data_IF_234424281636
#
_entry.id   IF_234424281636
#
_cell.length_a   1.000
_cell.length_b   1.000
_cell.length_c   1.000
_cell.angle_alpha   90.00
_cell.angle_beta   90.00
_cell.angle_gamma   90.00
#
_symmetry.space_group_name_H-M   'P 1'
#
loop_
_entity.id
_entity.type
_entity.pdbx_description
1 polymer ?
#
# COMPACT_ATOMS: atom_id res chain seq x y z
N UNK A 1 1.52 7.67 6.04
CA UNK A 1 0.24 7.36 6.03
C UNK A 1 0.20 5.69 6.09
N UNK A 2 -0.58 4.88 6.82
CA UNK A 2 -1.13 4.03 7.18
C UNK A 2 -1.94 3.43 6.45
N UNK A 3 -2.26 1.80 6.05
CA UNK A 3 -3.11 1.16 5.38
C UNK A 3 -3.11 -0.54 6.01
N UNK A 4 -4.23 -0.99 5.89
CA UNK A 4 -4.42 -2.81 5.72
C UNK A 4 -4.63 -3.18 4.73
N UNK A 5 -4.45 -3.95 4.19
CA UNK A 5 -4.54 -5.53 2.79
C UNK A 5 -4.75 -6.66 3.62
N UNK A 6 -5.57 -7.52 2.96
CA UNK A 6 -5.43 -8.60 3.28
C UNK A 6 -4.59 -9.42 2.78
N UNK A 7 -3.84 -10.19 3.38
CA UNK A 7 -2.37 -11.06 2.91
C UNK A 7 -2.70 -11.96 1.41
N UNK A 8 -3.94 -12.13 1.29
CA UNK A 8 -4.23 -12.59 0.44
C UNK A 8 -4.17 -11.98 -1.25
N UNK A 9 -4.71 -10.53 -0.81
CA UNK A 9 -5.08 -9.82 -2.17
C UNK A 9 -3.62 -9.05 -2.86
N UNK A 10 -3.01 -10.23 -3.74
CA UNK A 10 -2.05 -9.92 -4.12
C UNK A 10 -1.81 -8.99 -5.05
N UNK A 11 -2.79 -8.43 -5.81
CA UNK A 11 -3.27 -7.26 -6.60
C UNK A 11 -3.15 -5.65 -6.12
N UNK A 12 -4.17 -5.69 -5.20
CA UNK A 12 -3.91 -4.72 -4.29
C UNK A 12 -2.73 -4.62 -3.23
N UNK A 13 -2.03 -5.79 -3.07
CA UNK A 13 -0.55 -5.45 -2.35
C UNK A 13 0.51 -4.64 -3.43
N UNK A 14 0.38 -5.09 -4.48
CA UNK A 14 1.29 -4.65 -5.47
C UNK A 14 0.50 -3.28 -6.33
N UNK A 15 -0.61 -2.88 -6.21
CA UNK A 15 -1.09 -1.78 -6.61
C UNK A 15 -0.26 -0.32 -5.50
N UNK A 16 -0.47 -0.75 -3.95
CA UNK A 16 0.16 0.04 -3.12
C UNK A 16 1.21 0.50 -3.38
N UNK A 17 2.32 -0.92 -3.54
CA UNK A 17 3.24 -0.79 -3.55
C UNK A 17 3.85 0.48 -4.58
N UNK A 18 3.19 0.39 -5.89
CA UNK A 18 3.54 1.11 -7.45
C UNK A 18 3.63 2.75 -6.59
N UNK A 19 2.79 3.04 -5.40
CA UNK A 19 2.45 4.36 -4.99
C UNK A 19 3.35 4.32 -3.68
N UNK A 20 4.48 3.38 -3.35
CA UNK A 20 5.22 3.41 -2.15
C UNK A 20 5.29 3.61 -0.58
N UNK A 21 3.50 2.84 -0.76
CA UNK A 21 3.66 1.38 0.59
C UNK A 21 4.72 0.64 0.66
N UNK A 22 4.85 0.13 1.63
CA UNK A 22 6.08 -1.08 2.19
C UNK A 22 4.93 -1.95 3.15
N UNK A 23 5.53 -3.34 3.81
CA UNK A 23 5.24 -3.87 4.79
C UNK A 23 5.39 -3.47 6.18
N UNK A 24 4.89 -3.03 7.21
CA UNK A 24 5.25 -2.42 8.03
C UNK A 24 5.00 -3.41 9.52
N UNK A 25 4.18 -4.36 9.20
CA UNK A 25 3.47 -5.65 10.37
C UNK A 25 2.37 -6.57 9.60
N UNK A 26 2.15 -7.35 10.54
CA UNK A 26 1.29 -8.11 10.77
C UNK A 26 0.13 -8.28 11.56
N UNK A 27 -1.40 -7.99 11.03
CA UNK A 27 -2.04 -8.39 12.07
C UNK A 27 -3.12 -9.58 12.05
N UNK A 28 -2.55 -10.53 12.90
CA UNK A 28 -3.00 -12.32 12.58
C UNK A 28 -4.70 -11.99 13.01
N UNK A 29 -5.30 -13.12 12.09
CA UNK A 29 -6.69 -12.88 11.84
C UNK A 29 -7.37 -12.04 11.99
N UNK A 30 -7.45 -10.86 11.07
CA UNK A 30 -7.92 -9.39 11.54
C UNK A 30 -9.00 -9.49 10.74
N UNK A 31 -9.07 -10.18 9.47
CA UNK A 31 -10.69 -10.23 8.98
C UNK A 31 -11.37 -11.68 9.11
N UNK A 32 -12.51 -11.43 9.93
CA UNK A 32 -13.53 -12.36 10.33
C UNK A 32 -12.93 -13.49 10.85
N UNK A 33 -11.44 -13.63 11.64
CA UNK A 33 -10.64 -14.32 12.56
C UNK A 33 -10.20 -15.21 11.50
N UNK A 34 -10.60 -15.42 10.16
CA UNK A 34 -9.30 -16.07 9.43
C UNK A 34 -8.38 -15.86 8.55
N UNK A 35 -8.36 -14.85 7.56
CA UNK A 35 -7.53 -13.93 7.36
C UNK A 35 -6.12 -12.85 8.34
N UNK A 36 -5.03 -12.56 7.80
CA UNK A 36 -4.22 -11.73 8.73
C UNK A 36 -3.78 -10.53 7.25
N UNK A 37 -4.37 -9.55 7.89
CA UNK A 37 -3.76 -8.37 7.46
C UNK A 37 -2.44 -7.74 7.75
N UNK A 38 -1.64 -7.38 6.34
CA UNK A 38 -0.91 -6.42 6.48
C UNK A 38 -1.21 -5.43 6.28
N UNK A 39 -0.20 -4.50 7.51
CA UNK A 39 -0.16 -2.97 7.70
C UNK A 39 0.59 -2.71 6.99
N UNK A 40 0.73 -1.80 5.84
CA UNK A 40 1.80 -1.27 5.15
C UNK A 40 1.70 0.35 5.14
N UNK A 41 2.62 1.31 5.34
CA UNK A 41 3.61 2.35 5.64
C UNK A 41 3.53 3.12 4.20
N UNK A 42 3.14 4.44 3.99
CA UNK A 42 3.78 4.98 2.95
C UNK A 42 4.41 6.31 3.89
N UNK A 43 5.58 6.51 3.75
CA UNK A 43 6.48 8.13 4.43
C UNK A 43 5.89 9.19 3.26
N UNK A 44 5.99 10.47 3.65
CA UNK A 44 6.37 11.36 3.05
C UNK A 44 5.25 11.94 1.70
N UNK A 45 4.26 11.46 2.50
CA UNK A 45 2.84 11.43 2.07
C UNK A 45 2.47 12.95 0.74
N UNK A 46 2.96 14.05 2.28
CA UNK A 46 2.74 15.65 1.90
C UNK A 46 3.99 15.66 1.22
N UNK A 47 5.03 15.09 1.37
CA UNK A 47 5.84 16.00 0.35
C UNK A 47 6.35 15.67 -0.96
N UNK A 48 6.69 16.85 -1.47
CA UNK A 48 6.50 16.87 -3.29
C UNK A 48 7.37 15.60 -3.73
N UNK A 49 8.03 15.23 -3.70
CA UNK A 49 8.07 13.59 -3.91
C UNK A 49 7.31 12.54 -4.52
N UNK A 50 6.26 12.47 -3.33
CA UNK A 50 4.99 12.02 -3.64
C UNK A 50 4.58 12.53 -4.79
N UNK A 51 4.35 13.81 -5.32
CA UNK A 51 3.48 14.37 -6.32
C UNK A 51 3.88 13.89 -7.27
N UNK A 52 5.29 14.29 -7.53
CA UNK A 52 6.46 13.50 -8.82
C UNK A 52 6.17 11.71 -8.85
N UNK A 53 5.83 11.41 -8.19
CA UNK A 53 5.66 9.57 -8.06
C UNK A 53 4.23 9.89 -8.33
N UNK A 54 3.26 10.22 -8.06
CA UNK A 54 1.91 9.90 -8.69
C UNK A 54 1.94 10.65 -10.38
N UNK A 55 2.73 11.94 -10.98
CA UNK A 55 2.80 12.42 -11.95
C UNK A 55 3.20 10.84 -12.98
N UNK A 56 4.29 10.56 -12.08
CA UNK A 56 4.82 9.25 -12.97
C UNK A 56 3.79 7.60 -13.35
N UNK A 57 3.27 7.89 -12.23
CA UNK A 57 2.10 6.80 -12.07
C UNK A 57 1.19 7.17 -13.56
N UNK A 58 0.20 8.17 -13.51
CA UNK A 58 -0.36 8.68 -14.31
C UNK A 58 -0.06 9.14 -15.91
N UNK A 59 1.16 8.77 -16.31
CA UNK A 59 2.06 9.09 -17.15
C UNK A 59 2.16 7.32 -17.61
N UNK A 60 2.09 6.96 -16.93
CA UNK A 60 2.29 5.38 -17.46
C UNK A 60 1.51 4.57 -17.62
N UNK A 61 0.05 5.35 -17.34
CA UNK A 61 -1.37 4.76 -17.95
C UNK A 61 -2.00 5.39 -19.37
N UNK A 62 -1.03 6.20 -20.50
CA UNK A 62 -1.47 6.81 -20.91
C UNK A 62 -0.54 6.09 -22.45
#
# INVERSE_FOLDING_TARGET
MTLEVRHTNVAAQQLYRRFGFVPAGVRKKYYENRDDAIVMWCAGVQEPEFAERLRKIELSRM
#
